data_IF_684773739668
#
_entry.id   IF_684773739668
#
_cell.length_a   1.000
_cell.length_b   1.000
_cell.length_c   1.000
_cell.angle_alpha   90.00
_cell.angle_beta   90.00
_cell.angle_gamma   90.00
#
_symmetry.space_group_name_H-M   'P 1'
#
loop_
_entity.id
_entity.type
_entity.pdbx_description
1 polymer ?
#
# COMPACT_ATOMS: atom_id res chain seq x y z
N UNK A 1 24.00 9.59 -4.42
CA UNK A 1 24.27 8.39 -4.11
C UNK A 1 23.65 7.37 -5.39
N UNK A 2 23.94 6.48 -6.09
CA UNK A 2 22.79 5.73 -6.73
C UNK A 2 22.95 4.30 -5.84
N UNK A 3 21.77 3.91 -5.65
CA UNK A 3 21.41 2.78 -5.30
C UNK A 3 20.96 1.63 -5.92
N UNK A 4 21.34 -0.03 -5.75
CA UNK A 4 21.53 -1.03 -6.45
C UNK A 4 20.62 -1.44 -5.79
N UNK A 5 19.19 -2.40 -6.84
CA UNK A 5 18.81 -3.76 -5.85
C UNK A 5 19.05 -4.76 -6.41
N UNK A 6 19.10 -5.51 -5.80
CA UNK A 6 19.86 -7.27 -5.79
C UNK A 6 18.55 -8.02 -5.97
N UNK A 7 18.70 -8.92 -6.96
CA UNK A 7 17.57 -10.12 -6.35
C UNK A 7 17.49 -10.52 -4.96
N UNK A 8 15.93 -10.29 -4.32
CA UNK A 8 16.05 -10.69 -2.98
C UNK A 8 16.37 -12.29 -2.43
N UNK A 9 15.93 -13.16 -3.31
CA UNK A 9 16.21 -14.51 -2.99
C UNK A 9 17.97 -14.84 -2.81
N UNK A 10 18.87 -14.31 -4.07
CA UNK A 10 19.93 -14.57 -3.58
C UNK A 10 20.61 -14.00 -2.73
N UNK A 11 20.55 -12.53 -2.38
CA UNK A 11 20.92 -11.70 -1.20
C UNK A 11 20.61 -12.11 0.04
N UNK A 12 19.31 -13.14 0.27
CA UNK A 12 18.43 -13.37 1.36
C UNK A 12 19.87 -14.56 1.83
N UNK A 13 19.96 -15.56 1.05
CA UNK A 13 20.98 -16.84 0.86
C UNK A 13 21.91 -16.60 0.96
N UNK A 14 22.82 -15.88 0.42
CA UNK A 14 24.03 -14.90 1.22
C UNK A 14 23.99 -14.66 2.59
N UNK A 15 23.14 -13.95 3.11
CA UNK A 15 22.85 -13.52 4.34
C UNK A 15 22.78 -14.33 5.61
N UNK A 16 21.61 -15.73 5.26
CA UNK A 16 21.20 -16.84 5.45
C UNK A 16 22.54 -17.90 5.60
N UNK A 17 23.18 -17.66 5.45
CA UNK A 17 24.68 -19.16 5.31
C UNK A 17 25.60 -17.64 5.99
N UNK A 18 25.42 -16.89 5.95
CA UNK A 18 26.54 -15.77 6.99
C UNK A 18 26.24 -16.17 7.90
N UNK A 19 24.93 -15.97 8.59
CA UNK A 19 24.05 -15.79 10.18
C UNK A 19 24.21 -17.55 10.47
N UNK A 20 24.05 -18.61 9.92
CA UNK A 20 24.11 -19.61 10.13
C UNK A 20 25.64 -20.14 10.75
N UNK A 21 26.58 -19.84 10.10
CA UNK A 21 27.67 -20.17 10.19
C UNK A 21 28.35 -19.47 11.50
N UNK A 22 28.12 -17.88 11.48
CA UNK A 22 28.33 -17.28 13.06
C UNK A 22 27.15 -17.90 14.30
N UNK A 23 26.67 -19.04 14.01
CA UNK A 23 25.56 -20.07 14.81
C UNK A 23 24.16 -19.52 15.44
N UNK A 24 23.74 -18.79 14.15
CA UNK A 24 22.11 -17.81 14.51
C UNK A 24 21.53 -19.34 13.76
N UNK A 25 20.54 -19.76 14.41
CA UNK A 25 19.52 -21.22 14.14
C UNK A 25 18.61 -20.29 14.07
N UNK A 26 18.01 -19.20 14.30
CA UNK A 26 16.52 -18.29 14.41
C UNK A 26 16.47 -16.79 13.60
N UNK A 27 16.04 -17.18 11.88
CA UNK A 27 16.06 -16.27 11.18
C UNK A 27 14.61 -15.80 10.81
N UNK A 28 14.67 -14.35 11.00
CA UNK A 28 13.54 -13.50 9.98
C UNK A 28 13.77 -12.67 9.06
N UNK A 29 13.33 -12.85 8.50
CA UNK A 29 13.48 -12.30 6.84
C UNK A 29 11.96 -11.12 7.21
N UNK A 30 12.65 -9.49 7.54
CA UNK A 30 11.76 -8.39 7.11
C UNK A 30 11.85 -7.68 6.20
N UNK A 31 11.16 -7.53 5.14
CA UNK A 31 11.22 -6.74 4.05
C UNK A 31 9.81 -6.24 3.82
N UNK A 32 9.77 -5.50 2.37
CA UNK A 32 8.70 -4.68 1.98
C UNK A 32 7.77 -5.71 0.47
N UNK A 33 8.01 -7.18 1.09
CA UNK A 33 7.71 -7.76 0.01
C UNK A 33 5.90 -8.07 0.43
N UNK A 34 5.28 -8.95 -0.64
CA UNK A 34 4.43 -9.15 -1.33
C UNK A 34 3.95 -10.38 -0.24
N UNK A 35 2.67 -10.69 0.24
CA UNK A 35 2.85 -12.26 0.56
C UNK A 35 3.24 -13.34 -0.17
N UNK A 36 3.28 -13.58 -1.43
CA UNK A 36 3.25 -14.08 -2.69
C UNK A 36 4.95 -14.34 -2.42
N UNK A 37 5.78 -13.34 -2.50
CA UNK A 37 6.96 -12.69 -2.76
C UNK A 37 8.11 -13.94 -1.30
N UNK A 38 7.19 -13.37 0.12
CA UNK A 38 7.91 -13.97 0.83
C UNK A 38 7.49 -15.59 1.04
N UNK A 39 6.23 -15.96 0.41
CA UNK A 39 6.16 -17.37 -0.16
C UNK A 39 7.24 -18.10 -0.70
N UNK A 40 7.63 -17.57 -1.64
CA UNK A 40 8.68 -17.67 -2.86
C UNK A 40 10.41 -18.08 -1.55
N UNK A 41 10.10 -16.85 -0.99
CA UNK A 41 11.92 -16.72 -0.14
C UNK A 41 11.69 -17.90 0.72
N UNK A 42 10.32 -18.67 1.49
CA UNK A 42 10.50 -19.55 2.54
C UNK A 42 10.72 -20.68 1.59
N UNK A 43 9.72 -21.31 0.59
CA UNK A 43 10.22 -22.10 -0.29
C UNK A 43 11.84 -22.49 -0.81
N UNK A 44 12.79 -21.13 -1.25
CA UNK A 44 13.31 -21.38 -1.96
C UNK A 44 15.14 -21.39 -0.87
N UNK A 45 14.42 -20.11 0.00
CA UNK A 45 15.70 -20.10 1.19
C UNK A 45 15.79 -21.09 2.29
N UNK A 46 16.47 -21.78 2.15
CA UNK A 46 16.48 -22.78 3.32
C UNK A 46 17.16 -21.86 4.52
N UNK A 47 16.89 -22.08 5.62
CA UNK A 47 17.39 -21.34 7.21
C UNK A 47 16.52 -20.03 7.68
N UNK A 48 15.63 -20.25 6.82
CA UNK A 48 14.67 -18.96 7.11
C UNK A 48 13.22 -19.54 7.98
N UNK A 49 13.49 -19.13 8.98
CA UNK A 49 12.07 -19.52 9.96
C UNK A 49 10.53 -18.59 9.72
N UNK A 50 10.89 -17.42 9.41
CA UNK A 50 10.16 -16.29 9.48
C UNK A 50 10.07 -15.44 8.40
N UNK A 51 9.00 -15.09 7.49
CA UNK A 51 9.14 -13.75 6.63
C UNK A 51 8.22 -12.87 6.81
N UNK A 52 8.28 -11.71 7.04
CA UNK A 52 7.27 -10.67 7.22
C UNK A 52 7.73 -9.53 6.29
N UNK A 53 6.28 -9.15 5.41
CA UNK A 53 6.30 -8.30 4.48
C UNK A 53 5.14 -7.64 4.77
N UNK A 54 4.21 -6.55 3.75
CA UNK A 54 3.51 -5.81 3.89
C UNK A 54 2.51 -6.50 2.44
N UNK A 55 1.58 -6.70 2.38
CA UNK A 55 0.12 -6.62 1.91
C UNK A 55 -0.98 -5.47 1.86
N UNK A 56 -1.16 -4.43 0.91
CA UNK A 56 -2.42 -3.96 1.09
C UNK A 56 -3.52 -4.44 1.02
N UNK A 57 -3.83 -5.47 1.11
CA UNK A 57 -5.11 -5.89 1.12
C UNK A 57 -5.43 -7.40 1.69
N UNK A 58 -4.52 -7.61 2.69
CA UNK A 58 -4.66 -9.17 3.21
C UNK A 58 -4.64 -9.23 4.59
N UNK A 59 -5.93 -9.82 4.98
CA UNK A 59 -5.77 -9.65 6.59
C UNK A 59 -5.34 -11.22 6.70
N UNK A 60 -4.53 -11.54 8.02
CA UNK A 60 -4.26 -12.77 8.42
C UNK A 60 -4.91 -12.99 9.49
N UNK A 61 -5.30 -14.04 10.32
CA UNK A 61 -5.74 -15.10 11.55
C UNK A 61 -5.46 -16.08 11.92
N UNK A 62 -5.44 -16.36 13.48
CA UNK A 62 -4.78 -18.07 13.22
C UNK A 62 -5.41 -18.90 13.22
N UNK A 63 -5.42 -19.81 12.60
CA UNK A 63 -6.39 -20.98 11.90
C UNK A 63 -6.54 -21.93 13.67
N UNK A 64 -7.34 -22.88 13.58
CA UNK A 64 -7.35 -23.95 14.26
C UNK A 64 -6.23 -24.84 14.57
N UNK A 65 -5.53 -24.66 13.75
CA UNK A 65 -4.19 -25.44 13.59
C UNK A 65 -2.58 -24.52 14.07
N UNK A 66 -3.37 -23.27 14.62
CA UNK A 66 -2.61 -22.66 14.84
C UNK A 66 -1.32 -21.42 14.14
N UNK A 67 -1.28 -22.02 12.81
CA UNK A 67 -0.88 -21.05 11.94
C UNK A 67 -1.15 -20.33 11.29
N UNK A 68 -0.87 -18.91 10.98
CA UNK A 68 -2.07 -17.93 10.28
C UNK A 68 -2.35 -18.11 8.85
N UNK A 69 -3.37 -17.89 8.63
CA UNK A 69 -3.77 -18.06 7.19
C UNK A 69 -4.57 -16.59 6.62
N UNK A 70 -4.55 -16.34 5.75
CA UNK A 70 -5.39 -15.23 4.89
C UNK A 70 -6.96 -15.19 4.93
N UNK A 71 -7.39 -14.16 5.86
CA UNK A 71 -8.52 -14.26 5.53
C UNK A 71 -9.57 -13.67 4.85
N UNK A 72 -10.83 -13.46 4.63
CA UNK A 72 -11.54 -13.10 3.56
C UNK A 72 -11.99 -11.81 3.92
N UNK A 73 -11.06 -11.08 4.99
CA UNK A 73 -12.28 -9.96 5.07
C UNK A 73 -10.89 -8.55 4.76
N UNK A 74 -11.38 -7.86 3.64
CA UNK A 74 -10.28 -7.13 3.33
C UNK A 74 -10.77 -5.75 4.50
N UNK A 75 -9.61 -4.98 4.14
CA UNK A 75 -9.64 -3.48 5.13
C UNK A 75 -10.40 -2.42 4.21
N UNK A 76 -11.00 -2.90 3.15
CA UNK A 76 -11.97 -1.83 2.30
C UNK A 76 -13.57 -2.34 2.18
N UNK A 77 -13.38 -3.04 3.12
CA UNK A 77 -15.16 -3.46 3.70
C UNK A 77 -15.74 -4.06 2.41
N UNK A 78 -15.41 -5.09 1.50
CA UNK A 78 -15.32 -5.42 0.48
C UNK A 78 -15.11 -6.58 0.30
N UNK A 79 -14.95 -7.81 0.41
CA UNK A 79 -14.52 -9.38 0.12
C UNK A 79 -13.50 -9.30 -0.72
N UNK A 80 -12.65 -8.91 -1.91
CA UNK A 80 -11.72 -9.12 -2.40
C UNK A 80 -11.46 -10.50 -2.81
N UNK A 81 -12.13 -10.78 -3.67
CA UNK A 81 -11.93 -12.44 -4.23
C UNK A 81 -10.53 -12.24 -4.82
N UNK A 82 -9.44 -11.97 -4.02
CA UNK A 82 -8.48 -12.31 -4.40
C UNK A 82 -7.75 -13.55 -4.03
N UNK A 83 -7.78 -14.64 -4.53
CA UNK A 83 -7.44 -15.77 -3.81
C UNK A 83 -5.77 -15.02 -4.36
N UNK A 84 -5.18 -15.12 -3.00
CA UNK A 84 -3.68 -15.49 -2.37
C UNK A 84 -2.64 -16.29 -2.65
N UNK A 85 -3.28 -17.00 -3.27
CA UNK A 85 -2.66 -18.48 -3.69
C UNK A 85 -2.55 -19.14 -2.32
N UNK A 86 -3.23 -18.99 -1.26
CA UNK A 86 -2.69 -19.89 -0.12
C UNK A 86 -2.83 -21.31 -0.71
N UNK A 87 -2.11 -21.91 -0.35
CA UNK A 87 -1.73 -23.01 -0.73
C UNK A 87 -2.34 -23.73 0.70
N UNK A 88 -3.30 -24.22 0.72
CA UNK A 88 -3.96 -25.12 2.00
C UNK A 88 -2.95 -26.52 1.71
N UNK A 89 -2.19 -26.99 1.03
CA UNK A 89 -1.15 -27.86 0.97
C UNK A 89 0.18 -27.22 1.38
N UNK A 90 0.36 -26.54 1.40
CA UNK A 90 1.78 -26.12 2.03
C UNK A 90 1.54 -26.87 3.31
N UNK A 91 2.59 -27.84 3.30
CA UNK A 91 3.09 -28.48 4.37
C UNK A 91 3.76 -27.65 5.57
N UNK A 92 3.48 -27.11 6.08
CA UNK A 92 3.77 -26.15 6.84
C UNK A 92 4.42 -26.55 8.53
N UNK A 93 4.48 -28.33 8.27
CA UNK A 93 4.64 -28.98 9.42
C UNK A 93 6.11 -28.82 9.21
N UNK A 94 6.74 -28.65 8.54
CA UNK A 94 8.34 -28.39 7.91
C UNK A 94 8.79 -27.14 8.33
N UNK A 95 8.32 -26.04 9.23
CA UNK A 95 8.44 -24.98 10.08
C UNK A 95 8.41 -23.38 9.63
N UNK A 96 8.72 -23.27 8.76
CA UNK A 96 8.91 -21.76 8.07
C UNK A 96 7.20 -20.87 8.40
N UNK A 97 6.99 -20.14 8.82
CA UNK A 97 6.07 -19.11 8.71
C UNK A 97 5.78 -17.78 8.26
N UNK A 98 4.78 -17.73 7.02
CA UNK A 98 4.77 -16.16 6.15
C UNK A 98 3.66 -15.29 7.24
N UNK A 99 4.18 -13.92 7.44
CA UNK A 99 3.53 -13.21 8.24
C UNK A 99 3.50 -11.60 6.46
N UNK A 100 2.43 -11.21 7.39
CA UNK A 100 2.14 -9.93 6.51
C UNK A 100 1.41 -8.86 7.30
N UNK A 101 1.87 -7.40 7.44
CA UNK A 101 1.44 -6.52 7.76
C UNK A 101 0.63 -5.84 7.13
N UNK A 102 -0.74 -5.78 7.35
CA UNK A 102 -1.80 -5.02 6.33
C UNK A 102 -1.88 -3.99 6.44
N UNK A 103 -2.32 -2.82 5.77
CA UNK A 103 -2.50 -1.59 5.68
C UNK A 103 -1.74 -0.79 7.22
N UNK A 104 -0.74 -0.07 6.72
CA UNK A 104 -0.19 1.21 7.13
C UNK A 104 -1.30 1.89 8.39
N UNK A 105 -1.29 1.65 9.80
CA UNK A 105 -1.81 2.35 10.96
C UNK A 105 -3.24 2.18 10.81
N UNK A 106 -3.90 1.07 10.24
CA UNK A 106 -5.11 0.30 10.51
C UNK A 106 -5.24 -0.58 11.54
N UNK A 107 -4.20 -1.73 10.72
CA UNK A 107 -4.03 -2.72 12.07
C UNK A 107 -2.25 -2.66 12.38
N UNK A 108 -2.25 -3.48 13.73
CA UNK A 108 -1.29 -4.08 14.35
C UNK A 108 -1.31 -5.35 13.98
N UNK A 109 -0.15 -5.71 13.47
CA UNK A 109 0.17 -7.29 13.28
C UNK A 109 1.07 -7.93 14.84
N UNK A 110 0.34 -9.07 15.90
CA UNK A 110 0.54 -9.31 16.77
C UNK A 110 1.24 -10.87 16.09
N UNK A 111 2.31 -11.14 16.03
CA UNK A 111 3.00 -12.49 15.95
C UNK A 111 3.49 -13.17 16.70
N UNK A 112 3.36 -14.43 17.42
CA UNK A 112 4.10 -15.39 18.39
C UNK A 112 4.26 -16.30 17.89
N UNK A 113 5.88 -16.79 18.24
CA UNK A 113 6.69 -17.77 17.32
C UNK A 113 7.52 -18.80 19.08
N UNK A 114 7.40 -19.69 18.74
CA UNK A 114 7.85 -20.45 19.80
C UNK A 114 8.57 -21.57 19.41
N UNK A 115 10.38 -21.04 19.45
CA UNK A 115 11.05 -22.33 19.07
C UNK A 115 11.80 -23.07 20.22
N UNK A 116 12.13 -24.21 20.06
CA UNK A 116 12.76 -25.18 20.70
C UNK A 116 14.60 -24.63 20.69
N UNK A 117 15.12 -25.42 21.41
CA UNK A 117 16.36 -25.60 21.80
C UNK A 117 17.56 -25.60 20.89
N UNK A 118 16.90 -26.08 19.24
CA UNK A 118 17.64 -26.05 18.27
C UNK A 118 16.96 -25.20 17.06
N UNK A 119 16.36 -23.84 17.39
CA UNK A 119 16.16 -23.39 16.50
C UNK A 119 14.74 -23.70 15.78
N UNK A 120 14.61 -24.49 15.98
CA UNK A 120 12.95 -25.41 15.10
C UNK A 120 11.49 -24.61 15.46
N UNK A 121 11.17 -24.01 15.17
CA UNK A 121 9.60 -23.71 15.55
C UNK A 121 8.80 -25.06 15.83
N UNK A 122 8.10 -24.58 17.41
CA UNK A 122 7.11 -25.47 17.63
C UNK A 122 5.77 -25.30 17.88
N UNK A 123 6.08 -23.80 17.81
CA UNK A 123 4.33 -23.43 17.84
C UNK A 123 4.38 -22.02 17.33
N UNK A 124 3.57 -21.50 16.40
CA UNK A 124 3.21 -20.14 15.87
C UNK A 124 2.04 -19.98 15.87
N UNK A 125 1.58 -18.40 15.88
CA UNK A 125 0.03 -17.43 15.90
C UNK A 125 0.06 -16.48 16.04
N UNK A 126 -0.59 -15.42 16.04
CA UNK A 126 -1.09 -14.31 16.43
C UNK A 126 -2.30 -13.96 15.56
N UNK A 127 -2.30 -12.60 15.63
CA UNK A 127 -3.82 -11.82 14.86
C UNK A 127 -2.88 -10.73 14.58
N UNK A 128 -3.89 -10.14 13.44
CA UNK A 128 -3.92 -8.97 13.25
C UNK A 128 -5.16 -7.78 14.17
N UNK A 129 -4.52 -7.02 15.26
CA UNK A 129 -5.87 -6.06 15.94
C UNK A 129 -6.19 -4.91 15.28
N UNK A 130 -7.35 -5.11 15.10
CA UNK A 130 -7.68 -3.82 14.37
C UNK A 130 -7.56 -2.52 15.24
N UNK A 131 -7.06 -1.05 14.74
CA UNK A 131 -6.99 -0.28 15.54
C UNK A 131 -8.39 0.80 15.21
N UNK A 132 -9.66 0.38 15.97
CA UNK A 132 -10.98 1.51 16.12
C UNK A 132 -10.89 2.24 17.01
N UNK A 133 -11.95 2.82 17.23
CA UNK A 133 -12.45 3.96 18.17
C UNK A 133 -12.29 2.72 19.45
N UNK A 134 -12.15 1.30 19.81
CA UNK A 134 -12.30 1.15 20.90
C UNK A 134 -11.21 0.95 21.43
N UNK A 135 -9.89 1.04 20.67
CA UNK A 135 -8.71 1.05 21.73
C UNK A 135 -8.49 2.89 21.82
N UNK A 136 -8.36 3.34 22.99
CA UNK A 136 -7.93 4.82 23.27
C UNK A 136 -6.92 5.58 22.96
N UNK A 137 -6.59 6.33 22.13
CA UNK A 137 -5.48 7.03 21.88
C UNK A 137 -4.35 7.55 23.26
N UNK A 138 -3.13 7.00 22.66
CA UNK A 138 -2.55 7.55 23.70
C UNK A 138 -2.30 8.83 24.05
N UNK A 139 -2.35 9.94 25.32
CA UNK A 139 -2.55 11.24 25.43
C UNK A 139 -1.05 11.56 25.29
N UNK A 140 0.28 11.26 25.63
CA UNK A 140 1.04 11.86 24.73
C UNK A 140 1.39 11.68 24.30
N UNK A 141 1.55 10.63 23.24
CA UNK A 141 1.29 10.57 21.78
C UNK A 141 0.42 12.01 20.91
N UNK A 142 -0.99 11.67 20.91
CA UNK A 142 -1.39 13.03 21.01
C UNK A 142 -1.01 14.39 21.37
N UNK A 143 -0.16 14.20 22.49
CA UNK A 143 0.19 16.02 22.89
C UNK A 143 1.51 15.82 22.03
N UNK A 144 1.99 15.12 21.29
CA UNK A 144 3.33 15.01 20.79
C UNK A 144 3.09 15.65 19.02
N UNK A 145 1.76 14.57 18.88
CA UNK A 145 1.24 15.09 17.18
C UNK A 145 0.83 16.31 17.00
N UNK A 146 0.07 16.61 18.20
CA UNK A 146 -0.60 18.17 18.39
C UNK A 146 0.71 18.72 18.42
N UNK A 147 1.61 19.08 19.04
CA UNK A 147 2.74 20.04 19.45
C UNK A 147 3.90 19.98 18.22
N UNK A 148 3.58 19.05 17.22
CA UNK A 148 4.60 18.58 15.56
C UNK A 148 3.67 19.40 15.03
N UNK A 149 2.41 18.67 14.88
CA UNK A 149 2.07 18.83 13.72
C UNK A 149 1.57 20.81 13.25
N UNK A 150 1.91 21.80 13.98
CA UNK A 150 2.45 23.20 13.78
C UNK A 150 3.62 23.33 13.30
N UNK A 151 4.54 22.56 13.67
CA UNK A 151 6.07 22.47 13.02
C UNK A 151 5.96 22.36 11.57
N UNK A 152 5.33 20.77 11.32
CA UNK A 152 4.96 20.37 10.30
C UNK A 152 4.02 21.11 8.96
N UNK A 153 3.04 21.92 9.60
CA UNK A 153 2.04 23.11 8.85
C UNK A 153 2.88 24.22 8.75
N UNK A 154 4.30 23.87 8.73
CA UNK A 154 4.99 25.31 8.16
C UNK A 154 6.47 24.38 7.91
N UNK A 155 6.58 24.60 6.69
CA UNK A 155 7.39 24.02 5.87
C UNK A 155 8.16 25.40 4.75
N UNK A 156 8.81 25.74 5.38
CA UNK A 156 10.23 26.64 4.36
C UNK A 156 9.73 26.61 2.84
N UNK A 157 9.03 27.58 2.48
CA UNK A 157 8.74 28.26 0.82
C UNK A 157 8.13 27.36 0.46
N UNK A 158 7.66 25.80 0.26
CA UNK A 158 7.29 25.00 -0.85
C UNK A 158 5.95 24.18 -0.30
N UNK A 159 5.16 25.06 0.43
CA UNK A 159 3.61 24.10 -0.18
C UNK A 159 3.52 22.51 0.01
N UNK A 160 3.58 22.81 1.60
CA UNK A 160 2.98 21.06 1.81
C UNK A 160 1.96 21.95 2.07
N UNK A 161 0.40 21.19 1.51
CA UNK A 161 -0.94 21.95 1.77
C UNK A 161 -1.11 21.35 3.13
N UNK A 162 -1.78 22.84 3.70
CA UNK A 162 -1.80 22.29 5.34
C UNK A 162 -3.09 21.61 4.89
N UNK A 163 -3.86 21.11 6.12
CA UNK A 163 -5.10 20.64 6.34
C UNK A 163 -5.59 22.20 6.44
N UNK A 164 -6.07 22.29 5.42
CA UNK A 164 -7.02 24.08 3.98
C UNK A 164 -8.42 22.46 5.02
N UNK A 165 -9.11 23.01 6.26
CA UNK A 165 -10.19 22.43 6.31
C UNK A 165 -11.45 23.29 5.20
N UNK A 166 -11.19 24.28 4.57
CA UNK A 166 -11.87 24.59 3.73
C UNK A 166 -12.12 23.83 2.36
N UNK A 167 -13.44 23.35 2.26
CA UNK A 167 -14.19 22.54 1.19
C UNK A 167 -14.25 23.88 0.21
N UNK A 168 -13.18 22.80 -0.89
CA UNK A 168 -13.48 23.06 -1.95
C UNK A 168 -14.75 22.88 -3.31
N UNK A 169 -15.21 21.39 -2.88
CA UNK A 169 -16.05 21.06 -3.36
C UNK A 169 -17.40 20.68 -2.55
N UNK A 170 -17.98 20.15 -3.13
CA UNK A 170 -19.12 18.91 -2.68
C UNK A 170 -19.80 17.87 -3.63
N UNK A 171 -19.75 16.58 -2.80
CA UNK A 171 -20.19 15.66 -3.84
C UNK A 171 -21.13 15.39 -3.24
N UNK A 172 -22.43 14.59 -4.10
CA UNK A 172 -23.66 13.39 -3.97
C UNK A 172 -23.42 12.29 -3.90
N UNK A 173 -22.11 11.42 -4.47
CA UNK A 173 -21.70 10.40 -4.14
C UNK A 173 -20.35 10.16 -3.77
N UNK A 174 -20.02 9.14 -3.41
CA UNK A 174 -18.52 8.68 -3.44
C UNK A 174 -17.78 8.35 -4.41
N UNK A 175 -15.93 8.78 -4.45
CA UNK A 175 -15.71 8.41 -5.51
C UNK A 175 -14.78 7.58 -5.25
N UNK A 176 -15.15 6.34 -5.75
CA UNK A 176 -14.17 4.92 -5.39
C UNK A 176 -13.15 4.93 -5.90
N UNK A 177 -11.82 4.06 -5.39
CA UNK A 177 -11.08 3.71 -5.96
C UNK A 177 -10.34 2.44 -5.92
N UNK A 178 -11.19 1.53 -5.30
CA UNK A 178 -11.11 0.12 -4.96
C UNK A 178 -10.83 -0.67 -6.03
N UNK A 179 -11.98 -0.16 -7.17
CA UNK A 179 -11.98 -0.93 -8.73
C UNK A 179 -11.30 -0.26 -9.80
N UNK A 180 -10.26 0.59 -9.29
CA UNK A 180 -9.37 1.37 -10.46
C UNK A 180 -8.42 0.57 -10.87
N UNK A 181 -8.00 -0.49 -10.18
CA UNK A 181 -6.78 -1.68 -10.27
C UNK A 181 -7.43 -2.60 -11.30
N UNK A 182 -8.61 -2.48 -11.46
CA UNK A 182 -9.25 -3.80 -12.33
C UNK A 182 -10.58 -3.31 -13.19
N UNK A 183 -11.00 -2.60 -13.24
CA UNK A 183 -12.40 -2.16 -13.85
C UNK A 183 -11.91 -0.36 -13.93
N UNK A 184 -12.67 0.31 -14.48
CA UNK A 184 -13.31 1.75 -14.96
C UNK A 184 -13.61 2.06 -13.27
N UNK A 185 -13.51 3.44 -12.91
CA UNK A 185 -13.61 3.86 -11.46
C UNK A 185 -14.06 5.30 -11.59
N UNK A 186 -14.79 5.73 -10.64
CA UNK A 186 -15.58 6.79 -10.64
C UNK A 186 -14.38 7.88 -10.46
N UNK A 187 -13.11 7.44 -9.42
CA UNK A 187 -12.00 8.11 -9.05
C UNK A 187 -11.20 8.69 -10.32
N UNK A 188 -11.17 7.81 -11.04
CA UNK A 188 -10.68 7.63 -12.51
C UNK A 188 -10.72 8.73 -13.24
N UNK A 189 -12.51 8.61 -13.39
CA UNK A 189 -12.93 9.15 -14.62
C UNK A 189 -12.98 10.84 -13.90
N UNK A 190 -13.04 11.16 -12.55
CA UNK A 190 -13.04 12.63 -11.86
C UNK A 190 -11.46 13.00 -12.26
N UNK A 191 -10.12 12.34 -11.96
CA UNK A 191 -9.14 12.53 -12.06
C UNK A 191 -8.39 13.11 -13.68
N UNK A 192 -8.69 11.87 -14.24
CA UNK A 192 -8.80 12.36 -15.77
C UNK A 192 -9.32 13.36 -16.29
N UNK A 193 -10.82 13.35 -15.90
CA UNK A 193 -11.61 14.81 -16.77
C UNK A 193 -11.05 15.87 -16.26
N UNK A 194 -10.27 15.94 -14.98
CA UNK A 194 -9.71 16.91 -14.40
C UNK A 194 -8.64 17.95 -14.82
N UNK A 195 -7.89 16.69 -15.36
CA UNK A 195 -6.58 16.92 -16.10
C UNK A 195 -6.66 17.10 -17.66
N UNK A 196 -8.08 16.46 -17.99
CA UNK A 196 -8.18 17.20 -19.57
C UNK A 196 -8.97 18.33 -19.40
N UNK A 197 -9.62 18.57 -18.90
CA UNK A 197 -10.49 20.75 -18.34
C UNK A 197 -9.00 21.40 -18.00
N UNK A 198 -7.75 20.82 -17.31
CA UNK A 198 -6.98 21.33 -16.61
C UNK A 198 -6.03 22.04 -18.29
N UNK A 199 -5.95 21.02 -19.30
CA UNK A 199 -4.94 21.45 -20.50
C UNK A 199 -5.47 22.12 -21.26
N UNK A 200 -7.02 21.55 -21.68
CA UNK A 200 -7.78 22.67 -22.39
C UNK A 200 -8.05 24.00 -21.56
N UNK A 201 -7.66 24.76 -20.91
CA UNK A 201 -8.05 25.64 -20.06
C UNK A 201 -6.23 26.34 -19.87
N UNK A 202 -5.02 25.64 -20.63
CA UNK A 202 -4.15 25.85 -20.45
C UNK A 202 -3.25 26.63 -21.79
N UNK A 203 -3.48 28.22 -21.76
CA UNK A 203 -3.00 29.09 -22.54
C UNK A 203 -1.62 28.93 -23.71
N UNK A 204 -0.37 27.89 -22.93
CA UNK A 204 0.38 27.36 -23.71
C UNK A 204 0.31 26.10 -24.49
N UNK A 205 -0.86 25.35 -24.41
CA UNK A 205 -0.65 23.98 -25.70
C UNK A 205 -0.97 24.86 -26.57
N UNK A 206 -0.97 24.53 -27.79
CA UNK A 206 -1.13 25.21 -28.83
C UNK A 206 -2.08 23.71 -29.87
N UNK A 207 -3.50 24.27 -30.36
CA UNK A 207 -3.71 23.20 -31.09
C UNK A 207 -3.59 23.54 -32.05
N UNK A 208 -2.85 22.13 -32.67
CA UNK A 208 -2.40 22.23 -34.35
C UNK A 208 -3.09 22.37 -35.12
N UNK A 209 -3.45 23.53 -35.90
CA UNK A 209 -4.43 23.99 -36.65
C UNK A 209 -4.29 23.52 -38.08
N UNK A 210 -5.59 22.69 -38.42
CA UNK A 210 -5.18 22.57 -39.96
C UNK A 210 -5.35 20.33 -39.91
N UNK A 211 -6.27 20.02 -38.83
CA UNK A 211 -5.81 18.46 -38.93
C UNK A 211 -7.52 18.65 -38.69
N UNK A 212 -8.41 17.94 -38.81
CA UNK A 212 -9.70 17.64 -39.22
C UNK A 212 -9.62 16.50 -38.15
N UNK A 213 -9.37 15.60 -37.92
CA UNK A 213 -9.69 14.67 -37.09
C UNK A 213 -9.21 15.38 -35.75
N UNK A 214 -8.21 15.94 -35.47
CA UNK A 214 -8.06 16.81 -34.25
C UNK A 214 -8.88 18.24 -33.51
N UNK A 215 -9.63 16.56 -32.51
CA UNK A 215 -10.88 17.28 -31.62
C UNK A 215 -10.14 18.28 -30.38
N UNK A 216 -9.44 18.22 -29.82
CA UNK A 216 -9.18 19.13 -29.51
C UNK A 216 -7.30 19.35 -29.11
N UNK A 217 -6.91 20.13 -27.66
CA UNK A 217 -5.52 20.43 -27.45
C UNK A 217 -4.66 18.78 -27.32
N UNK A 218 -5.63 17.99 -26.39
CA UNK A 218 -5.41 16.43 -26.47
C UNK A 218 -6.29 15.62 -26.39
N UNK A 219 -5.68 14.53 -26.89
CA UNK A 219 -6.71 13.46 -27.63
C UNK A 219 -6.89 12.30 -26.49
N UNK A 220 -6.43 12.30 -25.52
CA UNK A 220 -6.60 11.12 -24.24
C UNK A 220 -6.13 11.43 -23.17
N UNK A 221 -6.43 11.29 -22.20
CA UNK A 221 -5.53 11.22 -20.91
C UNK A 221 -5.67 9.91 -20.56
N UNK A 222 -4.12 9.20 -19.96
CA UNK A 222 -3.72 8.13 -19.02
C UNK A 222 -3.67 8.63 -17.66
N UNK A 223 -4.20 7.85 -16.87
CA UNK A 223 -3.71 8.15 -15.30
C UNK A 223 -3.05 6.64 -15.01
N UNK A 224 -2.23 6.46 -13.97
CA UNK A 224 -2.07 5.13 -13.71
C UNK A 224 -3.37 4.72 -12.54
N UNK A 225 -3.76 3.82 -12.68
CA UNK A 225 -4.98 2.99 -11.14
C UNK A 225 -3.65 3.01 -9.77
N UNK A 226 -2.80 2.59 -9.71
CA UNK A 226 -1.55 2.67 -9.07
C UNK A 226 -1.62 3.82 -8.17
N UNK A 227 -1.75 5.05 -8.79
CA UNK A 227 -1.67 5.90 -8.25
C UNK A 227 -2.42 6.46 -6.86
N UNK A 228 -4.17 6.12 -7.43
CA UNK A 228 -5.35 6.30 -6.38
C UNK A 228 -4.99 5.32 -5.12
N UNK A 229 -4.78 6.17 -3.96
CA UNK A 229 -4.76 5.52 -2.63
C UNK A 229 -5.75 4.89 -1.83
N UNK A 230 -6.98 6.62 -2.13
CA UNK A 230 -7.98 6.21 -1.01
C UNK A 230 -9.33 6.94 -1.85
N UNK A 231 -10.53 5.96 -1.68
CA UNK A 231 -11.51 6.98 -2.12
C UNK A 231 -11.88 8.42 -1.52
N UNK A 232 -12.36 9.16 -1.94
CA UNK A 232 -13.50 10.43 -1.66
C UNK A 232 -14.80 10.31 -1.16
N UNK A 233 -15.18 10.29 -0.18
CA UNK A 233 -16.59 10.08 0.40
C UNK A 233 -17.56 11.28 0.22
N UNK A 234 -18.75 10.90 -0.20
CA UNK A 234 -19.78 11.73 -0.05
C UNK A 234 -20.39 13.08 0.26
N UNK A 235 -20.64 14.33 0.33
CA UNK A 235 -20.59 14.92 1.05
C UNK A 235 -20.09 16.32 1.08
N UNK A 236 -20.24 17.44 1.52
CA UNK A 236 -19.34 18.60 1.97
C UNK A 236 -18.13 18.77 2.39
N UNK A 237 -17.23 18.13 2.37
CA UNK A 237 -15.92 17.86 2.76
C UNK A 237 -14.76 17.73 1.66
N UNK A 238 -15.11 17.87 0.65
CA UNK A 238 -14.06 17.79 -0.36
C UNK A 238 -12.80 19.00 -0.39
N UNK A 239 -11.75 18.46 0.62
CA UNK A 239 -10.44 19.81 0.83
C UNK A 239 -9.48 19.36 -0.02
N UNK A 240 -8.57 19.84 -0.34
CA UNK A 240 -7.50 20.00 -1.12
C UNK A 240 -6.56 18.66 -0.24
N UNK A 241 -6.62 18.21 1.12
CA UNK A 241 -6.18 17.25 1.81
C UNK A 241 -6.75 16.10 1.25
N UNK A 242 -7.74 16.00 1.33
CA UNK A 242 -8.69 14.99 0.35
C UNK A 242 -7.97 14.35 -0.59
N UNK A 243 -8.53 15.37 -1.86
CA UNK A 243 -7.72 15.72 -2.95
C UNK A 243 -6.07 15.15 -3.30
N UNK A 244 -5.66 15.77 -2.45
CA UNK A 244 -4.05 15.54 -2.74
C UNK A 244 -3.40 14.73 -2.01
N UNK A 245 -3.86 14.43 -0.61
CA UNK A 245 -2.90 13.41 0.31
C UNK A 245 -3.48 12.36 0.66
N UNK A 246 -4.95 11.99 0.26
CA UNK A 246 -5.87 10.69 0.77
C UNK A 246 -5.82 10.23 -1.20
N UNK A 247 -6.59 10.51 -2.10
CA UNK A 247 -6.67 9.81 -3.52
C UNK A 247 -5.67 10.18 -4.43
N UNK A 248 -4.66 11.22 -4.34
CA UNK A 248 -3.37 11.54 -4.67
C UNK A 248 -2.32 11.71 -4.82
N UNK A 249 -1.49 11.44 -3.66
CA UNK A 249 -0.44 11.60 -2.60
C UNK A 249 1.07 11.96 -3.67
N UNK A 250 1.11 10.86 -4.79
CA UNK A 250 2.25 11.05 -5.55
C UNK A 250 2.28 12.39 -6.16
N UNK A 251 2.65 13.68 -5.89
CA UNK A 251 2.65 15.21 -6.40
C UNK A 251 3.95 14.87 -7.72
N UNK A 252 2.82 14.20 -8.60
CA UNK A 252 3.69 13.74 -9.99
C UNK A 252 3.33 14.53 -10.78
N UNK A 253 4.39 15.59 -11.59
CA UNK A 253 3.74 16.61 -12.82
C UNK A 253 3.13 15.34 -13.67
N UNK A 254 1.92 16.26 -14.72
CA UNK A 254 1.57 15.68 -15.64
C UNK A 254 2.28 16.32 -16.71
N UNK A 255 2.44 14.98 -17.72
CA UNK A 255 3.06 15.20 -18.91
C UNK A 255 2.27 15.04 -20.33
N UNK A 256 2.74 15.85 -21.34
CA UNK A 256 2.21 15.44 -22.55
C UNK A 256 3.12 14.43 -23.15
N UNK A 257 2.34 13.68 -24.25
CA UNK A 257 3.84 12.71 -25.23
C UNK A 257 2.67 12.57 -26.41
N UNK A 258 3.71 12.57 -27.59
CA UNK A 258 2.98 11.97 -28.89
C UNK A 258 3.01 10.44 -28.55
N UNK A 259 2.14 9.84 -28.72
CA UNK A 259 1.78 8.46 -29.42
C UNK A 259 2.15 8.00 -30.18
N UNK A 260 2.48 7.21 -31.42
CA UNK A 260 2.07 6.41 -32.49
C UNK A 260 2.13 5.49 -32.36
N UNK A 261 0.84 4.96 -32.56
CA UNK A 261 0.30 3.60 -32.56
C UNK A 261 0.70 3.01 -34.11
#
# INVERSE_FOLDING_TARGET
LKAKFHPAIPAIEEEVEHLEKSGIDKIIVLGHSSYSANLDIIKKVKGVDVAIGEDVDLVQKASLDNHLVPTKESIHGNNSSRDYGYDKNLDLTSNPSVYTITHPGKYVGIIRVTFDDKGMIIKSGGESILLDNSIPQDNETLTYLKNTHPQLANPSGHRRLPDDERILANSSFPFESNTCKTNECTLGNLVTDAMLNTYDRHKDIVKEKGDPEKWGYIDAVVFPAGSFRYPLQAGKYISCGGIVIQACPTRSLTKTCKLTI
#
